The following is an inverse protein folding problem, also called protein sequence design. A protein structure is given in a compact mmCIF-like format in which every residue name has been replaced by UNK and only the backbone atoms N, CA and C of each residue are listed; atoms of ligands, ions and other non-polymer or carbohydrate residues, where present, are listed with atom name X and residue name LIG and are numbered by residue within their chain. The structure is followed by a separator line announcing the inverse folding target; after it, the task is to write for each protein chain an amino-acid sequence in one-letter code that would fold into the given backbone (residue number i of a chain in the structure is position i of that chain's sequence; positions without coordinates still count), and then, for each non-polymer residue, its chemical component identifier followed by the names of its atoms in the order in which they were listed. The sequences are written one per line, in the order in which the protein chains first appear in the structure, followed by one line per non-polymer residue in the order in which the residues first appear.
data_IF_808094929820
#
_entry.id   IF_808094929820
#
_cell.length_a   1.000
_cell.length_b   1.000
_cell.length_c   1.000
_cell.angle_alpha   90.00
_cell.angle_beta   90.00
_cell.angle_gamma   90.00
#
_symmetry.space_group_name_H-M   'P 1'
#
loop_
_entity.id
_entity.type
_entity.pdbx_description
1 polymer ?
#
# COMPACT_ATOMS: atom_id res chain seq x y z
N UNK A 1 -45.80 67.06 59.33
CA UNK A 1 -46.37 66.18 60.62
C UNK A 1 -45.83 64.82 60.14
N UNK A 2 -45.09 64.27 61.13
CA UNK A 2 -44.08 63.39 61.35
C UNK A 2 -44.40 62.07 60.73
N UNK A 3 -44.66 61.23 60.17
CA UNK A 3 -44.21 59.66 60.44
C UNK A 3 -43.65 58.41 59.60
N UNK A 4 -42.68 58.32 60.54
CA UNK A 4 -41.95 56.66 60.24
C UNK A 4 -41.28 55.98 59.21
N UNK A 5 -40.14 56.22 59.18
CA UNK A 5 -39.53 55.53 58.15
C UNK A 5 -39.09 54.02 58.46
N UNK A 6 -39.85 53.11 58.17
CA UNK A 6 -39.86 51.96 58.35
C UNK A 6 -39.28 51.05 57.46
N UNK A 7 -37.26 50.77 58.53
CA UNK A 7 -36.56 49.90 57.39
C UNK A 7 -36.89 48.43 57.20
N UNK A 8 -36.76 48.14 56.08
CA UNK A 8 -36.79 46.65 55.45
C UNK A 8 -35.64 46.07 55.58
N UNK A 9 -36.18 44.56 56.48
CA UNK A 9 -34.72 44.05 56.34
C UNK A 9 -33.97 43.05 55.50
N UNK A 10 -32.91 43.33 54.66
CA UNK A 10 -32.79 42.43 53.91
C UNK A 10 -32.15 41.02 54.51
N UNK A 11 -32.84 39.90 53.57
CA UNK A 11 -32.57 38.68 53.80
C UNK A 11 -31.55 38.18 52.63
N UNK A 12 -30.17 36.99 53.54
CA UNK A 12 -29.21 36.89 52.71
C UNK A 12 -29.47 36.00 51.97
N UNK A 13 -29.38 36.03 50.39
CA UNK A 13 -29.49 34.70 49.55
C UNK A 13 -28.28 33.98 49.96
N UNK A 14 -29.02 32.98 50.62
CA UNK A 14 -28.12 31.30 50.66
C UNK A 14 -27.93 31.15 49.25
N UNK A 15 -26.76 30.79 48.62
CA UNK A 15 -26.29 30.42 47.02
C UNK A 15 -26.06 29.17 47.46
N UNK A 16 -27.36 28.49 47.10
CA UNK A 16 -26.96 26.37 47.26
C UNK A 16 -26.15 26.37 46.22
N UNK A 17 -24.42 25.23 46.15
CA UNK A 17 -23.86 24.88 45.09
C UNK A 17 -24.79 23.78 44.79
N UNK A 18 -25.33 23.81 44.09
CA UNK A 18 -25.58 22.19 43.06
C UNK A 18 -24.69 21.84 42.57
N UNK A 19 -23.89 20.83 43.10
CA UNK A 19 -23.31 19.21 42.95
C UNK A 19 -24.43 19.02 41.67
N UNK A 20 -23.49 18.80 40.34
CA UNK A 20 -23.95 18.42 39.00
C UNK A 20 -22.78 17.35 39.27
N UNK A 21 -23.96 16.20 39.16
CA UNK A 21 -22.80 14.76 39.21
C UNK A 21 -22.66 14.46 37.77
N UNK A 22 -21.95 14.35 37.46
CA UNK A 22 -21.59 13.86 36.18
C UNK A 22 -22.04 12.60 35.77
N UNK A 23 -23.47 12.80 35.37
CA UNK A 23 -24.22 11.69 34.84
C UNK A 23 -23.47 10.67 33.66
N UNK A 24 -22.91 9.43 34.07
CA UNK A 24 -22.08 8.86 33.34
C UNK A 24 -22.82 8.55 31.72
N UNK A 25 -22.34 8.93 30.57
CA UNK A 25 -22.41 8.95 29.08
C UNK A 25 -22.91 7.16 28.65
N UNK A 26 -24.00 7.00 28.32
CA UNK A 26 -23.34 5.67 28.23
C UNK A 26 -22.59 5.46 27.50
N UNK A 27 -21.71 4.24 27.25
CA UNK A 27 -20.37 3.93 26.12
C UNK A 27 -21.11 3.71 25.50
N UNK A 28 -20.66 3.79 24.06
CA UNK A 28 -21.70 3.32 23.15
C UNK A 28 -20.41 2.63 23.29
N UNK A 29 -21.16 1.03 23.20
CA UNK A 29 -20.69 0.04 22.97
C UNK A 29 -20.76 -0.33 21.03
N UNK A 30 -19.55 -0.35 21.03
CA UNK A 30 -18.78 -0.13 19.59
C UNK A 30 -19.18 -1.64 19.63
N UNK A 31 -20.21 -1.55 18.25
CA UNK A 31 -20.07 -2.41 17.49
C UNK A 31 -18.78 -3.11 17.31
N UNK A 32 -19.02 -4.28 17.45
CA UNK A 32 -18.18 -5.56 16.55
C UNK A 32 -17.34 -5.05 15.69
N UNK A 33 -16.04 -4.84 15.17
CA UNK A 33 -15.58 -3.84 14.20
C UNK A 33 -15.85 -4.66 12.90
N UNK A 34 -15.61 -6.09 12.71
CA UNK A 34 -15.43 -6.82 11.70
C UNK A 34 -17.07 -7.54 11.81
N UNK A 35 -17.86 -7.63 10.42
CA UNK A 35 -18.93 -8.63 10.15
C UNK A 35 -18.68 -9.24 8.74
N UNK A 36 -19.79 -9.82 8.71
CA UNK A 36 -19.91 -11.23 7.74
C UNK A 36 -21.92 -11.30 7.71
N UNK A 37 -22.36 -11.20 6.98
CA UNK A 37 -23.86 -11.20 6.33
C UNK A 37 -24.54 -10.57 7.75
N UNK A 38 -24.59 -9.37 8.68
CA UNK A 38 -24.99 -8.95 9.74
C UNK A 38 -24.33 -9.85 10.89
N UNK A 39 -23.67 -11.10 10.99
CA UNK A 39 -22.94 -11.57 12.36
C UNK A 39 -21.61 -10.99 12.72
N UNK A 40 -21.45 -10.05 13.86
CA UNK A 40 -20.40 -9.61 14.06
C UNK A 40 -19.26 -10.09 15.15
N UNK A 41 -17.80 -9.85 15.01
CA UNK A 41 -16.89 -10.13 15.59
C UNK A 41 -16.18 -9.11 15.96
N UNK A 42 -15.91 -9.37 17.10
CA UNK A 42 -14.88 -8.50 17.88
C UNK A 42 -12.93 -8.66 17.50
N UNK A 43 -12.69 -10.19 17.36
CA UNK A 43 -11.11 -9.94 15.97
C UNK A 43 -11.67 -10.45 14.52
N UNK A 44 -10.52 -10.08 14.04
CA UNK A 44 -10.52 -9.91 12.26
C UNK A 44 -10.51 -11.80 11.94
N UNK A 45 -9.88 -12.20 13.19
CA UNK A 45 -9.27 -13.41 12.46
C UNK A 45 -10.57 -14.57 13.26
N UNK A 46 -11.43 -14.04 14.31
CA UNK A 46 -12.97 -14.86 14.41
C UNK A 46 -13.27 -14.69 13.19
N UNK A 47 -13.63 -13.79 12.13
CA UNK A 47 -14.59 -13.58 11.15
C UNK A 47 -13.86 -14.14 10.10
N UNK A 48 -12.66 -14.39 10.01
CA UNK A 48 -11.59 -15.26 9.06
C UNK A 48 -12.16 -16.69 9.31
N UNK A 49 -11.90 -17.18 10.43
CA UNK A 49 -12.37 -18.75 10.80
C UNK A 49 -13.42 -18.96 10.69
N UNK A 50 -15.02 -17.81 11.05
CA UNK A 50 -16.08 -18.08 10.53
C UNK A 50 -16.18 -18.69 8.98
N UNK A 51 -15.64 -17.87 8.43
CA UNK A 51 -15.66 -18.19 6.48
C UNK A 51 -14.88 -19.44 6.05
N UNK A 52 -14.07 -20.34 6.76
CA UNK A 52 -13.37 -21.20 6.79
C UNK A 52 -13.00 -21.75 5.17
N UNK A 53 -13.06 -22.54 5.28
CA UNK A 53 -13.15 -22.73 3.47
C UNK A 53 -14.09 -22.51 2.95
N UNK A 54 -14.95 -21.56 2.97
CA UNK A 54 -16.04 -20.66 1.89
C UNK A 54 -15.57 -19.65 1.56
N UNK A 55 -16.80 -19.33 1.07
CA UNK A 55 -16.40 -17.59 0.49
C UNK A 55 -17.08 -16.65 0.98
N UNK A 56 -16.60 -15.59 1.52
CA UNK A 56 -17.37 -14.62 2.02
C UNK A 56 -16.49 -13.50 2.34
N UNK A 57 -17.70 -12.38 2.61
CA UNK A 57 -16.90 -10.73 2.64
C UNK A 57 -16.95 -10.12 4.52
N UNK A 58 -15.85 -9.87 4.50
CA UNK A 58 -16.02 -9.11 6.00
C UNK A 58 -15.76 -7.73 5.91
N UNK A 59 -16.63 -7.14 6.35
CA UNK A 59 -17.26 -5.65 6.47
C UNK A 59 -16.53 -5.30 7.46
N UNK A 60 -15.56 -4.17 7.36
CA UNK A 60 -14.29 -3.60 7.94
C UNK A 60 -14.94 -1.99 8.80
N UNK A 61 -15.84 -2.24 10.08
CA UNK A 61 -16.03 -0.80 10.58
C UNK A 61 -14.82 0.48 10.41
N UNK A 62 -15.65 1.48 10.37
CA UNK A 62 -14.21 2.77 10.50
C UNK A 62 -13.47 2.87 11.75
N UNK A 63 -12.34 2.93 11.85
CA UNK A 63 -11.68 2.95 13.02
C UNK A 63 -9.98 2.50 12.66
N UNK A 64 -9.45 2.92 14.02
CA UNK A 64 -7.59 2.01 14.29
C UNK A 64 -8.31 0.57 14.24
N UNK A 65 -7.49 -0.04 13.16
CA UNK A 65 -7.90 -1.75 13.80
C UNK A 65 -5.89 -2.39 14.63
N UNK A 66 -6.23 -2.54 15.12
CA UNK A 66 -5.01 -3.56 16.11
C UNK A 66 -5.16 -4.89 16.15
N UNK A 67 -5.55 -5.09 14.71
CA UNK A 67 -5.64 -6.26 14.78
C UNK A 67 -4.80 -7.25 13.24
N UNK A 68 -4.41 -8.25 13.43
CA UNK A 68 -4.44 -8.81 12.13
C UNK A 68 -4.59 -10.23 12.05
N UNK A 69 -5.10 -10.67 10.47
CA UNK A 69 -5.27 -11.87 10.13
C UNK A 69 -4.46 -12.57 9.33
N UNK A 70 -4.73 -14.69 9.46
CA UNK A 70 -4.26 -15.12 8.45
C UNK A 70 -5.12 -16.33 7.75
N UNK A 71 -5.42 -15.75 6.63
CA UNK A 71 -6.68 -16.20 5.86
C UNK A 71 -5.33 -18.21 5.22
N UNK A 72 -6.44 -19.18 6.20
CA UNK A 72 -5.24 -20.65 5.80
C UNK A 72 -6.35 -21.00 4.81
N UNK A 73 -7.51 -20.61 4.36
CA UNK A 73 -8.38 -21.41 3.46
C UNK A 73 -9.50 -20.35 2.85
N UNK A 74 -10.14 -21.03 1.92
CA UNK A 74 -11.25 -20.12 1.67
C UNK A 74 -11.14 -19.12 0.38
N UNK A 75 -12.13 -17.93 -0.31
CA UNK A 75 -12.40 -17.06 -0.66
C UNK A 75 -12.54 -15.93 -0.03
N UNK A 76 -11.70 -15.26 0.87
CA UNK A 76 -12.35 -14.22 1.44
C UNK A 76 -11.71 -12.45 0.89
N UNK A 77 -13.19 -11.76 0.57
CA UNK A 77 -13.11 -10.34 0.54
C UNK A 77 -13.32 -9.26 1.93
N UNK A 78 -11.96 -8.42 1.91
CA UNK A 78 -11.98 -7.62 2.94
C UNK A 78 -12.05 -6.10 2.85
N UNK A 79 -13.42 -5.79 3.54
CA UNK A 79 -14.21 -4.42 2.48
C UNK A 79 -14.20 -3.52 3.56
N UNK A 80 -13.56 -2.15 3.34
CA UNK A 80 -14.15 -1.36 4.20
C UNK A 80 -15.59 -1.06 3.97
N UNK A 81 -16.13 -0.70 5.51
CA UNK A 81 -17.72 -0.13 5.22
C UNK A 81 -17.92 0.95 4.77
N UNK A 82 -16.87 1.87 4.82
CA UNK A 82 -16.14 3.09 4.04
C UNK A 82 -14.62 2.90 3.67
N UNK A 83 -14.49 2.93 2.01
CA UNK A 83 -13.38 3.10 1.70
C UNK A 83 -12.15 4.35 2.70
N UNK A 84 -11.28 4.20 2.75
CA UNK A 84 -10.45 4.65 3.70
C UNK A 84 -10.31 4.99 5.21
N UNK A 85 -11.28 4.63 5.82
CA UNK A 85 -11.60 4.38 7.49
C UNK A 85 -11.61 3.47 8.11
N UNK A 86 -11.15 2.66 7.79
CA UNK A 86 -10.74 0.73 8.37
C UNK A 86 -8.97 0.84 7.95
N UNK A 87 -8.54 1.39 9.33
CA UNK A 87 -6.82 1.43 9.30
C UNK A 87 -6.36 0.20 10.09
N UNK A 88 -5.72 -0.26 9.47
CA UNK A 88 -4.81 -1.18 10.11
C UNK A 88 -3.76 -0.72 10.25
N UNK A 89 -3.09 -0.70 11.85
CA UNK A 89 -1.96 0.01 12.06
C UNK A 89 -0.81 -0.73 13.00
N UNK A 90 0.04 -0.99 12.36
CA UNK A 90 1.35 -1.63 12.96
C UNK A 90 0.76 -3.00 14.12
N UNK A 91 0.42 -3.67 13.69
CA UNK A 91 0.54 -5.19 14.14
C UNK A 91 -0.12 -6.23 13.20
N UNK A 92 1.00 -6.66 13.62
CA UNK A 92 1.17 -7.86 12.50
C UNK A 92 1.24 -9.50 13.03
N UNK A 93 0.99 -10.00 12.13
CA UNK A 93 0.67 -11.80 12.39
C UNK A 93 1.88 -12.35 11.57
N UNK A 94 2.45 -13.80 12.28
CA UNK A 94 3.90 -14.38 12.00
C UNK A 94 4.79 -13.61 12.00
N UNK A 95 4.69 -12.48 12.77
CA UNK A 95 5.61 -11.91 12.21
C UNK A 95 6.14 -11.16 10.65
N UNK A 96 4.62 -11.01 10.24
CA UNK A 96 5.13 -10.59 8.19
C UNK A 96 4.09 -9.63 8.26
N UNK A 97 2.71 -9.32 8.38
CA UNK A 97 1.76 -8.17 7.77
C UNK A 97 0.32 -8.32 8.41
N UNK A 98 -0.06 -7.28 8.08
CA UNK A 98 -1.47 -7.54 8.89
C UNK A 98 -2.40 -8.43 8.07
N UNK A 99 -1.91 -8.53 7.27
CA UNK A 99 -3.09 -9.84 6.20
C UNK A 99 -2.07 -10.48 5.82
N UNK A 100 -2.03 -11.57 6.19
CA UNK A 100 -1.35 -13.03 5.81
C UNK A 100 -2.22 -14.15 4.77
N UNK A 101 -2.00 -13.89 3.45
CA UNK A 101 -3.24 -14.44 3.03
C UNK A 101 -2.48 -15.59 2.25
N UNK A 102 -3.24 -16.65 1.94
CA UNK A 102 -2.71 -18.24 2.01
C UNK A 102 -3.71 -18.96 1.48
N UNK A 103 -5.34 -18.68 1.16
CA UNK A 103 -5.82 -19.36 1.29
C UNK A 103 -6.74 -19.08 -0.66
N UNK A 104 -7.47 -19.85 -1.18
CA UNK A 104 -8.02 -20.30 -2.57
C UNK A 104 -8.11 -18.45 -3.28
N UNK A 105 -8.01 -17.52 -2.31
CA UNK A 105 -8.11 -15.99 -3.32
C UNK A 105 -8.42 -15.24 -1.97
N UNK A 106 -7.98 -14.26 -2.16
CA UNK A 106 -8.60 -12.51 -1.94
C UNK A 106 -9.01 -11.48 -2.34
N UNK A 107 -9.81 -10.41 -1.93
CA UNK A 107 -10.02 -9.17 -2.27
C UNK A 107 -9.75 -8.11 -1.40
N UNK A 108 -9.27 -7.07 -1.45
CA UNK A 108 -9.10 -5.91 -0.27
C UNK A 108 -9.38 -4.81 -1.23
N UNK A 109 -10.79 -4.19 -0.38
CA UNK A 109 -11.59 -2.96 -0.69
C UNK A 109 -11.26 -1.72 0.14
N UNK A 110 -10.72 -0.79 -0.16
CA UNK A 110 -11.12 0.29 0.67
C UNK A 110 -9.98 0.17 1.96
N UNK A 111 -9.48 -0.46 2.01
CA UNK A 111 -8.78 -0.50 3.41
C UNK A 111 -7.14 0.23 3.25
N UNK A 112 -7.24 0.63 4.24
CA UNK A 112 -5.38 1.59 4.68
C UNK A 112 -4.75 0.72 5.49
N UNK A 113 -3.38 0.64 5.45
CA UNK A 113 -2.12 -0.13 5.97
C UNK A 113 -1.29 0.72 6.18
N UNK A 114 -0.51 1.05 7.39
CA UNK A 114 0.19 1.63 8.16
C UNK A 114 1.31 1.09 9.12
N UNK A 115 2.27 1.53 9.19
CA UNK A 115 3.49 1.75 10.41
C UNK A 115 3.87 -0.42 10.41
N UNK A 116 3.89 -0.86 9.47
CA UNK A 116 3.69 -2.44 9.33
C UNK A 116 5.68 -2.93 9.54
N UNK A 117 6.16 -3.00 10.90
CA UNK A 117 7.13 -3.17 10.84
C UNK A 117 7.71 -4.66 11.70
N UNK A 118 8.73 -4.90 11.09
CA UNK A 118 8.62 -6.52 11.91
C UNK A 118 10.31 -6.72 11.86
N UNK A 119 11.19 -7.80 12.63
CA UNK A 119 12.37 -7.44 12.82
C UNK A 119 12.99 -7.91 12.03
N UNK A 120 12.93 -8.89 11.01
CA UNK A 120 13.12 -9.42 9.31
C UNK A 120 13.66 -7.72 8.37
N UNK A 121 12.54 -6.79 8.74
CA UNK A 121 12.92 -5.81 7.83
C UNK A 121 11.85 -5.86 6.47
N UNK A 122 10.70 -6.80 6.69
CA UNK A 122 9.65 -7.06 5.57
C UNK A 122 8.41 -6.69 5.97
N UNK A 123 8.52 -5.41 6.84
CA UNK A 123 6.83 -5.74 7.31
C UNK A 123 5.78 -5.14 6.40
N UNK A 124 4.75 -5.94 6.23
CA UNK A 124 3.82 -5.65 5.06
C UNK A 124 2.28 -5.27 5.67
N UNK A 125 1.35 -4.55 4.70
CA UNK A 125 0.36 -4.37 4.72
C UNK A 125 -0.08 -6.01 4.30
N UNK A 126 0.48 -6.77 3.63
CA UNK A 126 0.10 -8.11 3.23
C UNK A 126 0.66 -8.62 2.70
N UNK A 127 0.93 -9.88 3.57
CA UNK A 127 2.25 -10.89 2.76
C UNK A 127 1.06 -12.02 2.19
N UNK A 128 1.03 -12.14 0.68
CA UNK A 128 0.29 -13.26 -0.26
C UNK A 128 1.24 -14.67 -0.34
N UNK A 129 1.24 -15.44 0.26
CA UNK A 129 1.93 -16.64 -0.22
C UNK A 129 1.98 -17.39 -1.36
N UNK A 130 0.07 -17.63 -1.89
CA UNK A 130 -0.59 -18.32 -3.10
C UNK A 130 -1.73 -17.27 -3.37
N UNK A 131 -2.19 -17.70 -4.67
CA UNK A 131 -3.40 -17.31 -5.30
C UNK A 131 -3.55 -16.38 -5.34
N UNK A 132 -4.59 -15.78 -6.02
CA UNK A 132 -4.98 -14.63 -7.11
C UNK A 132 -5.36 -13.66 -5.62
N UNK A 133 -4.99 -12.30 -5.67
CA UNK A 133 -5.41 -11.24 -5.23
C UNK A 133 -5.92 -9.79 -5.99
N UNK A 134 -7.46 -9.39 -5.45
CA UNK A 134 -7.34 -8.27 -6.39
C UNK A 134 -7.24 -6.92 -5.00
N UNK A 135 -6.93 -5.87 -5.18
CA UNK A 135 -6.44 -4.72 -4.66
C UNK A 135 -6.61 -3.52 -4.86
N UNK A 136 -8.64 -3.04 -4.70
CA UNK A 136 -8.80 -1.92 -4.83
C UNK A 136 -8.89 -0.50 -3.61
N UNK A 137 -8.97 0.72 -4.50
CA UNK A 137 -9.06 1.93 -3.53
C UNK A 137 -8.17 1.77 -2.07
N UNK A 138 -6.88 0.72 -2.15
CA UNK A 138 -6.65 1.10 -0.75
C UNK A 138 -5.50 1.70 -0.67
N UNK A 139 -4.71 2.11 0.42
CA UNK A 139 -3.51 3.07 0.85
C UNK A 139 -2.77 1.78 1.56
N UNK A 140 -0.98 2.18 1.31
CA UNK A 140 -0.24 1.60 2.43
C UNK A 140 0.59 2.48 2.75
N UNK A 141 1.08 2.75 3.94
CA UNK A 141 2.14 3.89 4.18
C UNK A 141 2.67 3.84 5.49
N UNK A 142 3.88 4.44 5.16
CA UNK A 142 4.49 4.72 6.45
C UNK A 142 5.34 3.38 7.12
N UNK A 143 5.27 2.39 6.20
CA UNK A 143 5.78 0.84 6.30
C UNK A 143 6.70 0.52 5.78
N UNK A 144 7.02 -0.57 6.57
CA UNK A 144 8.93 -1.25 5.20
C UNK A 144 8.12 -1.53 4.13
N UNK A 145 7.37 -2.79 4.23
CA UNK A 145 6.39 -3.15 2.93
C UNK A 145 4.93 -2.56 2.47
N UNK A 146 4.38 -2.54 1.07
CA UNK A 146 3.22 -2.36 1.09
C UNK A 146 2.81 -3.79 0.82
N UNK A 147 2.64 -4.50 -0.41
CA UNK A 147 2.31 -6.20 -0.45
C UNK A 147 3.96 -6.35 -1.14
N UNK A 148 4.21 -8.06 -0.27
CA UNK A 148 4.90 -8.90 -0.30
C UNK A 148 4.28 -10.09 -0.79
N UNK A 149 4.80 -10.84 -1.90
CA UNK A 149 4.65 -11.95 -1.96
C UNK A 149 5.37 -13.27 -2.03
N UNK A 150 4.95 -14.52 -2.09
CA UNK A 150 5.80 -15.61 -2.21
C UNK A 150 5.70 -15.88 -3.91
N UNK A 151 6.25 -17.11 -4.23
CA UNK A 151 5.68 -17.64 -5.80
C UNK A 151 4.79 -18.38 -5.87
N UNK A 152 3.87 -17.98 -7.40
CA UNK A 152 2.41 -18.58 -7.31
C UNK A 152 2.23 -18.70 -8.99
N UNK A 153 3.02 -19.26 -10.03
CA UNK A 153 3.25 -18.66 -11.21
C UNK A 153 1.98 -19.12 -11.65
N UNK A 154 1.00 -19.33 -11.13
CA UNK A 154 -0.23 -20.14 -11.66
C UNK A 154 -1.30 -18.66 -11.34
N UNK A 155 -1.50 -18.00 -10.49
CA UNK A 155 -1.68 -16.69 -9.99
C UNK A 155 -1.95 -15.44 -10.64
N UNK A 156 -2.36 -14.21 -10.32
CA UNK A 156 -2.64 -13.19 -10.42
C UNK A 156 -2.83 -12.16 -9.32
N UNK A 157 -1.67 -11.31 -9.35
CA UNK A 157 -2.15 -9.80 -8.41
C UNK A 157 -2.49 -8.52 -9.38
N UNK A 158 -3.74 -7.81 -9.18
CA UNK A 158 -4.24 -7.52 -9.98
C UNK A 158 -4.45 -6.01 -8.30
N UNK A 159 -3.65 -5.08 -8.64
CA UNK A 159 -3.98 -3.37 -7.80
C UNK A 159 -4.22 -2.42 -8.72
N UNK A 160 -5.29 -1.73 -8.56
CA UNK A 160 -6.12 -0.66 -8.94
C UNK A 160 -6.59 0.52 -8.14
N UNK A 161 -6.44 1.58 -8.63
CA UNK A 161 -6.48 2.99 -8.00
C UNK A 161 -6.47 2.94 -6.61
N UNK A 162 -5.39 2.84 -6.13
CA UNK A 162 -4.53 2.57 -4.90
C UNK A 162 -3.11 3.57 -4.20
N UNK A 163 -2.90 3.36 -3.31
CA UNK A 163 -1.96 4.54 -2.81
C UNK A 163 -0.67 4.13 -2.37
N UNK A 164 0.32 4.19 -2.43
CA UNK A 164 1.86 3.39 -1.95
C UNK A 164 2.44 4.84 -1.52
N UNK A 165 2.55 5.28 -0.31
CA UNK A 165 3.06 6.23 0.28
C UNK A 165 4.21 6.18 1.34
N UNK A 166 5.37 6.45 1.18
CA UNK A 166 6.60 6.21 2.57
C UNK A 166 6.55 4.49 2.40
N UNK A 167 6.78 3.95 1.74
CA UNK A 167 7.16 3.19 1.59
C UNK A 167 8.79 2.16 1.33
N UNK A 168 9.47 1.16 1.46
CA UNK A 168 10.40 0.50 1.24
C UNK A 168 11.40 1.18 2.54
N UNK A 169 12.65 0.18 2.22
CA UNK A 169 14.11 0.59 3.32
C UNK A 169 15.49 -0.11 2.22
N UNK A 170 16.02 0.01 2.71
CA UNK A 170 17.88 -0.50 2.51
C UNK A 170 18.61 -0.32 3.04
N UNK A 171 17.94 -0.05 4.56
CA UNK A 171 18.93 0.41 6.03
C UNK A 171 19.49 -0.83 6.51
N UNK A 172 19.89 -0.80 7.60
CA UNK A 172 20.19 -1.95 8.92
C UNK A 172 20.80 -3.11 8.80
N UNK A 173 21.32 -3.20 7.11
CA UNK A 173 22.47 -4.35 7.04
C UNK A 173 21.35 -5.70 6.50
N UNK A 174 20.19 -5.47 6.57
CA UNK A 174 18.80 -6.33 5.99
C UNK A 174 18.34 -6.31 4.51
N UNK A 175 18.17 -7.19 3.53
CA UNK A 175 17.79 -6.85 2.67
C UNK A 175 16.26 -5.72 2.63
N UNK A 176 16.51 -5.14 1.44
CA UNK A 176 15.78 -4.06 1.34
C UNK A 176 14.33 -4.60 1.20
N UNK A 177 13.67 -3.79 1.43
CA UNK A 177 11.98 -3.94 1.30
C UNK A 177 11.40 -3.07 0.10
N UNK A 178 10.14 -2.90 -0.20
CA UNK A 178 9.40 -2.09 -1.24
C UNK A 178 8.41 -1.83 -0.77
N UNK A 179 7.58 -0.69 -2.26
CA UNK A 179 6.42 -0.43 -1.86
C UNK A 179 5.60 -2.09 -2.40
N UNK A 180 5.72 -2.37 -3.56
CA UNK A 180 5.11 -3.98 -4.51
C UNK A 180 6.59 -4.64 -4.57
N UNK A 181 6.66 -5.90 -3.71
CA UNK A 181 7.51 -6.72 -4.25
C UNK A 181 6.50 -8.35 -4.29
N UNK A 182 6.85 -8.35 -5.90
CA UNK A 182 6.04 -10.15 -6.06
C UNK A 182 7.12 -10.76 -6.12
N UNK A 183 7.20 -12.00 -6.02
CA UNK A 183 7.83 -13.65 -6.20
C UNK A 183 7.50 -13.27 -7.71
N UNK A 184 7.57 -14.72 -8.33
CA UNK A 184 6.87 -14.85 -9.34
C UNK A 184 5.55 -15.58 -9.35
N UNK A 185 4.97 -14.65 -10.40
CA UNK A 185 3.54 -14.56 -10.56
C UNK A 185 3.60 -14.99 -12.12
N UNK A 186 2.32 -15.62 -12.30
CA UNK A 186 1.67 -15.73 -13.89
C UNK A 186 1.23 -14.30 -14.33
N UNK A 187 0.53 -13.42 -13.60
CA UNK A 187 0.50 -12.23 -14.06
C UNK A 187 0.33 -11.08 -12.70
N UNK A 188 0.59 -9.79 -12.85
CA UNK A 188 0.69 -8.30 -11.80
C UNK A 188 0.07 -7.77 -13.57
N UNK A 189 -0.83 -7.24 -12.39
CA UNK A 189 -2.08 -5.85 -13.29
C UNK A 189 -1.44 -4.60 -12.09
N UNK A 190 -1.47 -3.50 -12.06
CA UNK A 190 -0.92 -2.12 -11.50
C UNK A 190 -1.28 -1.24 -12.62
N UNK A 191 -2.86 -0.72 -12.06
CA UNK A 191 -3.29 0.37 -12.57
C UNK A 191 -3.99 1.60 -12.22
N UNK A 192 -3.90 2.60 -12.69
CA UNK A 192 -4.66 3.97 -11.76
C UNK A 192 -3.67 3.69 -10.64
N UNK A 193 -2.36 3.50 -10.52
CA UNK A 193 -2.32 3.64 -8.90
C UNK A 193 -1.17 4.68 -8.92
N UNK A 194 -1.02 5.35 -7.20
CA UNK A 194 -0.09 6.58 -7.35
C UNK A 194 0.73 5.63 -5.76
N UNK A 195 1.98 5.89 -6.60
CA UNK A 195 3.45 5.52 -5.53
C UNK A 195 4.49 6.68 -5.50
N UNK A 196 4.56 7.10 -3.98
CA UNK A 196 5.19 8.46 -3.65
C UNK A 196 6.01 8.29 -2.72
N UNK A 197 6.65 9.07 -2.52
CA UNK A 197 7.58 9.51 -1.31
C UNK A 197 8.41 8.35 -0.94
N UNK A 198 9.12 7.23 -1.28
CA UNK A 198 9.48 6.21 -1.21
C UNK A 198 11.00 6.44 -0.02
N UNK A 199 10.89 5.68 1.09
CA UNK A 199 11.89 5.91 2.18
C UNK A 199 12.83 4.42 1.55
N UNK A 200 13.11 3.84 0.31
CA UNK A 200 13.87 3.19 0.59
C UNK A 200 13.55 2.18 -0.45
N UNK A 201 14.27 1.33 -1.63
CA UNK A 201 14.18 -0.04 -2.48
C UNK A 201 13.39 0.48 -3.06
N UNK A 202 12.66 0.16 -4.70
CA UNK A 202 11.91 -0.08 -5.23
C UNK A 202 10.51 0.30 -5.44
N UNK A 203 9.57 1.14 -5.98
CA UNK A 203 8.04 1.24 -5.98
C UNK A 203 7.30 0.05 -6.12
N UNK A 204 8.08 -0.40 -7.51
CA UNK A 204 7.33 -2.10 -7.86
C UNK A 204 8.69 -2.51 -8.29
N UNK A 205 8.85 -3.50 -7.36
CA UNK A 205 9.51 -5.02 -7.85
C UNK A 205 8.90 -6.07 -8.41
N UNK A 206 8.83 -6.87 -9.57
CA UNK A 206 7.69 -7.56 -10.22
C UNK A 206 8.35 -8.66 -10.59
N UNK A 207 8.85 -10.04 -10.27
CA UNK A 207 8.97 -11.21 -11.09
C UNK A 207 7.84 -11.80 -11.46
N UNK A 208 7.10 -11.44 -12.49
CA UNK A 208 5.42 -11.80 -13.00
C UNK A 208 6.23 -12.31 -14.63
N UNK A 209 5.48 -12.93 -15.19
CA UNK A 209 5.64 -13.32 -16.13
C UNK A 209 5.39 -12.46 -17.27
N UNK A 210 4.14 -11.96 -17.27
CA UNK A 210 2.99 -11.34 -17.81
C UNK A 210 2.79 -10.00 -17.01
N UNK A 211 2.91 -8.87 -17.49
CA UNK A 211 2.72 -7.22 -16.62
C UNK A 211 2.01 -6.53 -17.20
N UNK A 212 1.02 -5.71 -16.54
CA UNK A 212 0.38 -4.61 -17.20
C UNK A 212 0.67 -3.71 -16.34
N UNK A 213 1.39 -3.47 -16.39
CA UNK A 213 1.89 -1.35 -15.59
C UNK A 213 1.19 -0.30 -15.73
N UNK A 214 -0.24 0.06 -16.05
CA UNK A 214 -0.14 0.98 -16.83
C UNK A 214 -1.68 2.39 -16.02
N UNK A 215 -1.34 3.55 -16.99
CA UNK A 215 -1.79 4.69 -16.06
C UNK A 215 -1.67 4.45 -14.69
N UNK A 216 -0.51 4.96 -14.33
CA UNK A 216 0.10 4.86 -12.81
C UNK A 216 0.94 6.27 -12.98
N UNK A 217 0.91 6.82 -11.54
CA UNK A 217 1.95 7.64 -11.23
C UNK A 217 3.15 7.47 -10.38
N UNK A 218 4.42 7.64 -10.87
CA UNK A 218 5.92 7.44 -9.72
C UNK A 218 6.23 8.84 -9.59
N UNK A 219 6.04 9.05 -8.14
CA UNK A 219 6.58 10.72 -7.82
C UNK A 219 7.21 10.62 -6.67
N UNK A 220 8.64 10.45 -7.30
CA UNK A 220 10.09 10.36 -5.73
C UNK A 220 10.59 11.92 -5.99
N UNK A 221 9.47 12.59 -5.99
CA UNK A 221 10.58 14.45 -5.64
C UNK A 221 10.38 14.75 -3.72
N UNK A 222 9.61 13.88 -3.46
CA UNK A 222 10.04 13.40 -2.12
C UNK A 222 10.57 12.36 -1.47
N UNK A 223 10.97 11.45 -2.45
CA UNK A 223 11.72 10.47 -2.00
C UNK A 223 12.93 10.64 -1.52
N UNK A 224 13.43 9.67 -0.89
CA UNK A 224 14.34 9.47 -0.02
C UNK A 224 15.20 8.09 -0.10
N UNK A 225 16.61 7.76 -0.48
CA UNK A 225 17.13 6.44 -0.80
C UNK A 225 16.31 5.62 -1.39
N UNK A 226 15.77 6.09 -2.22
CA UNK A 226 14.90 4.80 -3.63
C UNK A 226 15.48 4.32 -4.73
N UNK A 227 15.43 3.25 -5.06
CA UNK A 227 15.96 2.69 -6.03
C UNK A 227 15.08 2.67 -7.55
N UNK A 228 15.64 1.55 -8.55
CA UNK A 228 14.44 1.75 -9.44
C UNK A 228 13.13 2.16 -9.42
N UNK A 229 12.39 3.02 -10.18
CA UNK A 229 10.96 3.00 -10.06
C UNK A 229 10.00 1.46 -10.39
N UNK A 230 10.38 1.20 -11.55
CA UNK A 230 9.72 -0.04 -11.98
C UNK A 230 10.78 -0.65 -11.94
N UNK A 231 11.39 -2.19 -11.42
CA UNK A 231 12.05 -3.06 -11.43
C UNK A 231 11.50 -4.55 -12.06
N UNK A 232 12.23 -5.20 -13.45
CA UNK A 232 11.47 -6.20 -13.31
C UNK A 232 12.97 -7.78 -13.50
N UNK A 233 12.88 -7.62 -11.57
CA UNK A 233 14.58 -8.14 -11.68
C UNK A 233 14.59 -9.55 -12.92
N UNK A 234 14.16 -10.01 -13.03
CA UNK A 234 13.79 -11.69 -14.17
C UNK A 234 13.60 -11.47 -15.40
N UNK A 235 13.04 -10.16 -15.62
CA UNK A 235 12.15 -9.87 -17.51
C UNK A 235 10.52 -10.45 -16.97
N UNK A 236 10.21 -9.98 -17.87
CA UNK A 236 8.24 -9.83 -18.67
C UNK A 236 8.32 -9.50 -19.79
N UNK A 237 6.98 -10.64 -19.91
CA UNK A 237 6.42 -9.60 -21.28
C UNK A 237 4.95 -8.53 -20.70
N UNK A 238 4.51 -8.31 -21.88
CA UNK A 238 3.35 -7.13 -21.71
C UNK A 238 3.66 -5.78 -21.98
N UNK A 239 3.07 -5.15 -21.03
CA UNK A 239 3.26 -3.34 -21.12
C UNK A 239 3.44 -2.53 -19.70
N UNK A 240 3.80 -1.38 -20.38
CA UNK A 240 4.60 -1.01 -19.46
C UNK A 240 3.99 0.76 -20.06
N UNK A 241 2.97 1.43 -19.79
CA UNK A 241 2.14 2.22 -20.59
C UNK A 241 1.75 3.26 -19.80
N UNK A 242 1.74 4.47 -20.57
CA UNK A 242 0.56 5.58 -19.77
C UNK A 242 0.92 6.21 -18.69
N UNK A 243 1.96 5.65 -18.35
CA UNK A 243 2.76 6.15 -16.82
C UNK A 243 3.10 7.18 -17.09
N UNK A 244 3.15 8.17 -15.50
CA UNK A 244 3.85 9.66 -14.81
C UNK A 244 5.24 8.81 -13.87
N UNK A 245 6.58 9.49 -14.55
CA UNK A 245 7.23 9.05 -13.35
C UNK A 245 8.27 10.35 -13.14
N UNK A 246 8.31 10.86 -12.04
CA UNK A 246 9.33 11.99 -11.35
C UNK A 246 10.41 11.42 -11.04
N UNK A 247 11.55 11.78 -11.02
CA UNK A 247 12.19 10.65 -10.37
C UNK A 247 13.34 11.57 -9.07
N UNK A 248 13.65 11.20 -8.15
CA UNK A 248 13.92 12.08 -6.79
C UNK A 248 15.25 12.42 -6.75
N UNK A 249 15.36 13.36 -6.52
CA UNK A 249 17.33 14.01 -6.17
C UNK A 249 17.71 12.67 -5.21
N UNK A 250 17.02 12.30 -3.96
CA UNK A 250 17.64 10.79 -3.61
C UNK A 250 17.38 9.78 -3.44
N UNK A 251 18.51 9.07 -4.53
CA UNK A 251 18.38 7.55 -4.59
C UNK A 251 19.33 6.77 -4.35
N UNK A 252 19.11 5.68 -4.19
CA UNK A 252 20.07 4.91 -4.34
C UNK A 252 21.00 4.40 -5.35
N UNK A 253 20.11 4.12 -5.85
CA UNK A 253 20.33 3.66 -7.54
C UNK A 253 19.21 4.71 -8.31
N UNK A 254 20.18 5.55 -9.35
CA UNK A 254 19.47 6.69 -9.91
C UNK A 254 19.88 6.21 -11.79
N UNK A 255 20.79 5.41 -11.77
CA UNK A 255 20.73 4.84 -13.39
C UNK A 255 19.72 4.52 -14.32
N UNK A 256 18.76 4.02 -13.74
CA UNK A 256 17.68 3.75 -14.18
C UNK A 256 16.18 4.28 -13.92
N UNK A 257 15.12 4.42 -14.91
CA UNK A 257 13.81 4.08 -14.01
C UNK A 257 13.06 2.82 -13.95
N UNK A 258 12.88 2.25 -15.14
CA UNK A 258 13.05 1.13 -15.38
C UNK A 258 14.07 0.24 -15.61
N UNK A 259 14.28 -0.80 -15.15
CA UNK A 259 15.33 -1.70 -14.99
C UNK A 259 14.63 -3.53 -15.36
N UNK A 260 15.20 -3.62 -16.74
CA UNK A 260 14.49 -5.23 -17.34
C UNK A 260 15.15 -6.22 -17.50
N UNK A 261 15.13 -7.20 -16.37
CA UNK A 261 16.20 -8.75 -15.92
C UNK A 261 17.43 -8.16 -15.56
N UNK A 262 17.51 -7.22 -14.73
CA UNK A 262 18.72 -6.63 -14.06
C UNK A 262 19.54 -8.03 -12.96
N UNK A 263 18.37 -9.18 -12.80
CA UNK A 263 19.20 -9.56 -11.73
C UNK A 263 18.99 -11.38 -12.40
N UNK A 264 18.14 -11.39 -12.85
CA UNK A 264 18.54 -12.66 -13.67
C UNK A 264 17.29 -13.05 -15.17
N UNK A 265 17.68 -13.57 -15.94
CA UNK A 265 17.21 -13.54 -17.25
C UNK A 265 16.55 -15.07 -17.51
N UNK A 266 14.95 -15.22 -16.25
CA UNK A 266 13.97 -16.31 -16.64
C UNK A 266 12.89 -16.17 -16.85
N UNK A 267 12.39 -14.98 -17.45
CA UNK A 267 11.46 -14.89 -18.32
C UNK A 267 11.95 -13.87 -19.57
N UNK A 268 11.01 -14.52 -20.32
CA UNK A 268 11.09 -13.83 -22.16
C UNK A 268 11.19 -12.07 -21.35
N UNK A 269 11.64 -11.16 -22.50
CA UNK A 269 11.77 -10.05 -22.57
C UNK A 269 11.43 -8.93 -23.65
N UNK A 270 11.29 -9.84 -24.78
CA UNK A 270 11.09 -9.49 -26.43
C UNK A 270 10.05 -9.01 -26.04
N UNK A 271 9.63 -8.06 -27.06
CA UNK A 271 8.33 -7.51 -27.21
C UNK A 271 7.20 -6.89 -25.82
N UNK A 272 7.95 -7.00 -24.88
CA UNK A 272 7.69 -5.47 -23.72
C UNK A 272 7.64 -4.25 -24.17
N UNK A 273 6.28 -4.04 -24.16
CA UNK A 273 6.06 -2.95 -24.85
C UNK A 273 5.93 -1.82 -23.96
N UNK A 274 6.79 -1.00 -24.35
CA UNK A 274 7.14 0.73 -23.17
C UNK A 274 6.76 2.04 -24.08
N UNK A 275 5.80 2.36 -23.85
CA UNK A 275 5.23 3.46 -24.65
C UNK A 275 4.14 4.32 -24.45
N UNK A 276 4.03 5.24 -24.64
CA UNK A 276 3.00 6.50 -24.03
C UNK A 276 3.27 6.95 -22.28
N UNK A 277 4.26 6.51 -22.44
CA UNK A 277 5.05 7.57 -20.60
C UNK A 277 5.69 8.52 -20.83
N UNK A 278 5.14 9.30 -19.77
CA UNK A 278 6.07 10.73 -19.49
C UNK A 278 7.11 10.71 -18.18
N UNK A 279 8.36 10.92 -18.58
CA UNK A 279 9.28 10.96 -17.75
C UNK A 279 10.22 11.82 -17.62
N UNK A 280 10.32 12.65 -15.96
CA UNK A 280 11.12 13.79 -15.96
C UNK A 280 12.18 13.64 -14.58
N UNK A 281 12.82 14.32 -14.74
CA UNK A 281 13.79 14.79 -13.57
C UNK A 281 13.62 15.79 -13.07
N UNK A 282 13.66 16.65 -11.45
CA UNK A 282 13.92 17.53 -11.33
C UNK A 282 14.30 18.61 -12.02
N UNK A 283 13.95 19.88 -12.10
CA UNK A 283 14.81 20.80 -12.65
C UNK A 283 16.24 21.29 -11.45
N UNK A 284 17.18 21.55 -12.35
CA UNK A 284 18.50 21.76 -11.55
C UNK A 284 19.32 20.63 -11.02
N UNK A 285 18.90 19.45 -11.53
CA UNK A 285 19.57 17.95 -11.27
C UNK A 285 20.37 18.10 -12.36
N UNK A 286 22.03 18.00 -11.88
CA UNK A 286 23.01 17.88 -12.96
C UNK A 286 23.19 16.43 -13.28
N UNK A 287 22.10 15.31 -13.41
CA UNK A 287 21.81 13.87 -13.31
C UNK A 287 21.47 13.31 -14.86
N UNK A 288 22.31 12.61 -15.30
CA UNK A 288 21.93 11.58 -16.81
C UNK A 288 21.05 10.34 -15.90
N UNK A 289 19.65 9.88 -16.70
CA UNK A 289 19.55 8.67 -15.93
C UNK A 289 19.10 8.14 -17.27
N UNK A 290 18.69 6.73 -17.43
CA UNK A 290 18.14 5.95 -18.29
C UNK A 290 16.57 5.72 -18.26
N UNK A 291 15.75 5.69 -18.90
CA UNK A 291 14.56 6.14 -18.99
C UNK A 291 14.46 4.27 -19.18
N UNK A 292 15.05 3.30 -20.15
CA UNK A 292 15.22 1.99 -19.72
C UNK A 292 16.64 0.98 -19.65
N UNK A 293 16.54 0.54 -18.97
CA UNK A 293 18.02 -0.05 -19.17
C UNK A 293 18.08 -1.46 -18.86
N UNK A 294 18.19 -2.62 -19.96
CA UNK A 294 18.13 -3.74 -20.46
C UNK A 294 19.00 -4.38 -20.16
N UNK A 295 19.08 -5.23 -19.57
CA UNK A 295 20.03 -6.77 -18.93
C UNK A 295 19.35 -7.89 -20.32
N UNK A 296 18.30 -8.05 -20.30
CA UNK A 296 17.87 -9.03 -20.91
C UNK A 296 18.57 -9.11 -22.59
N UNK A 297 18.79 -8.44 -22.60
CA UNK A 297 19.33 -8.19 -24.32
C UNK A 297 18.48 -8.72 -25.40
N UNK A 298 17.22 -8.91 -25.38
CA UNK A 298 16.02 -9.41 -26.33
C UNK A 298 15.35 -8.04 -26.82
N UNK A 299 14.59 -8.10 -27.60
CA UNK A 299 14.45 -7.29 -29.08
C UNK A 299 13.21 -6.36 -27.71
N UNK A 300 13.20 -5.50 -27.25
CA UNK A 300 11.95 -5.07 -26.45
C UNK A 300 11.32 -3.68 -27.31
N UNK A 301 9.96 -4.02 -26.89
CA UNK A 301 9.06 -2.83 -27.99
C UNK A 301 9.21 -1.42 -27.38
N UNK A 302 9.88 -0.91 -27.55
CA UNK A 302 9.93 0.71 -26.70
C UNK A 302 9.25 1.50 -27.80
N UNK A 303 8.35 2.16 -27.78
CA UNK A 303 7.59 3.10 -28.60
C UNK A 303 7.83 4.34 -28.35
N UNK A 304 6.65 5.29 -28.82
CA UNK A 304 6.87 6.78 -28.14
C UNK A 304 6.52 6.94 -27.12
N UNK A 305 7.66 8.20 -26.24
CA UNK A 305 7.26 7.86 -24.91
C UNK A 305 8.32 9.42 -24.50
N UNK A 306 7.27 10.52 -23.80
CA UNK A 306 8.08 11.84 -23.43
C UNK A 306 8.63 12.22 -22.63
N UNK A 307 10.27 12.31 -22.96
CA UNK A 307 11.44 12.03 -21.86
C UNK A 307 11.91 13.62 -21.61
N UNK A 308 11.68 13.67 -20.72
CA UNK A 308 12.16 15.42 -20.24
C UNK A 308 14.28 15.38 -19.91
N UNK A 309 14.82 16.51 -19.79
CA UNK A 309 16.12 16.66 -20.53
C UNK A 309 16.89 15.64 -18.95
N UNK A 310 18.49 14.96 -19.43
CA UNK A 310 18.76 14.04 -19.08
C UNK A 310 18.26 12.82 -18.76
N UNK A 311 16.99 12.50 -19.68
CA UNK A 311 16.96 10.95 -19.24
C UNK A 311 17.46 10.32 -21.29
N UNK A 312 18.56 9.61 -21.18
CA UNK A 312 18.70 8.48 -22.41
C UNK A 312 17.54 7.83 -22.59
N UNK A 313 16.94 7.78 -23.71
CA UNK A 313 15.58 6.67 -23.94
C UNK A 313 15.82 5.09 -23.76
N UNK A 314 17.27 4.56 -23.86
CA UNK A 314 17.52 3.18 -24.00
C UNK A 314 18.89 2.77 -23.44
N UNK A 315 19.28 2.28 -23.07
CA UNK A 315 20.58 1.42 -22.67
C UNK A 315 20.65 -0.11 -22.44
N UNK A 316 21.28 -0.59 -23.43
CA UNK A 316 21.73 -1.88 -23.00
C UNK A 316 22.90 -2.19 -21.82
N UNK A 317 22.77 -2.94 -21.20
CA UNK A 317 23.59 -3.36 -20.00
C UNK A 317 24.10 -4.76 -20.26
#
# INVERSE_FOLDING_TARGET
MVMSLLRRPLLPLFALPLLVVPAPLPAQTAGAPYSIDGESFGRLQDAVDAIGEGEGTIRIAPGYHRDCAVQTAGRIAFVAAEPGRAIFDGVTCEGKAALVLRGAGARIDGLVFQNMRVPDGNGAGIRLETSDLDVVNAMFRNSEEGILTANDPGASLTIDRSTFSRLGRCDRGLSCAHSVYTGIYGKVVVTRTRFEKGSGGHYLKTRAITVDINDNSFDDTQGTGTNYMIDLPSGSVGQIANNMFVQGRDKENYSALIAVAAEERKNPSRGLAIAGNRASLPSGLNRKSVFVADWSGEALAIGANELGAGLTRFEKR
#
